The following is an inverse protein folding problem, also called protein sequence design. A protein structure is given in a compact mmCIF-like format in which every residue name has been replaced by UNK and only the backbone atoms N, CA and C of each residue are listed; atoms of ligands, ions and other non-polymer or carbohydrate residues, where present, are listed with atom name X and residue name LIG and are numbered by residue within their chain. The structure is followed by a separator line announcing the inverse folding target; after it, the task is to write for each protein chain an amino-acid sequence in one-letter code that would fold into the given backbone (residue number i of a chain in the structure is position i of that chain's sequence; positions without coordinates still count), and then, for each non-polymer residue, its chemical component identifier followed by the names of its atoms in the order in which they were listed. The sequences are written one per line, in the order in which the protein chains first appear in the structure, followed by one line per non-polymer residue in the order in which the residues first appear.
data_IF_821205491776
#
_entry.id   IF_821205491776
#
_cell.length_a   1.000
_cell.length_b   1.000
_cell.length_c   1.000
_cell.angle_alpha   90.00
_cell.angle_beta   90.00
_cell.angle_gamma   90.00
#
_symmetry.space_group_name_H-M   'P 1'
#
loop_
_entity.id
_entity.type
_entity.pdbx_description
1 polymer ?
#
# COMPACT_ATOMS: atom_id res chain seq x y z
N UNK A 1 -83.70 -15.62 -21.79
CA UNK A 1 -82.78 -14.99 -22.18
C UNK A 1 -81.89 -14.92 -22.19
N UNK A 2 -80.66 -15.90 -23.38
CA UNK A 2 -79.46 -16.38 -23.05
C UNK A 2 -78.78 -15.09 -23.78
N UNK A 3 -78.01 -14.42 -22.46
CA UNK A 3 -77.02 -13.33 -23.50
C UNK A 3 -75.83 -13.71 -24.34
N UNK A 4 -76.15 -13.86 -25.63
CA UNK A 4 -74.28 -14.01 -26.58
C UNK A 4 -73.48 -13.08 -26.00
N UNK A 5 -72.41 -14.15 -25.47
CA UNK A 5 -70.99 -13.05 -25.60
C UNK A 5 -70.31 -13.24 -27.63
N UNK A 6 -70.45 -11.34 -27.28
CA UNK A 6 -69.43 -10.63 -28.71
C UNK A 6 -68.28 -11.03 -28.91
N UNK A 7 -67.52 -11.80 -30.04
CA UNK A 7 -65.99 -11.81 -29.37
C UNK A 7 -65.65 -10.67 -30.14
N UNK A 8 -64.82 -9.75 -29.29
CA UNK A 8 -64.18 -8.60 -29.66
C UNK A 8 -62.42 -8.63 -30.14
N UNK A 9 -62.60 -8.20 -31.97
CA UNK A 9 -61.94 -8.25 -32.87
C UNK A 9 -60.48 -8.33 -32.15
N UNK A 10 -59.53 -8.60 -32.60
CA UNK A 10 -58.08 -8.96 -32.29
C UNK A 10 -57.72 -7.35 -32.62
N UNK A 11 -57.52 -6.23 -31.96
CA UNK A 11 -56.77 -4.86 -32.40
C UNK A 11 -55.85 -4.97 -33.30
N UNK A 12 -55.64 -4.41 -34.48
CA UNK A 12 -54.44 -4.82 -35.11
C UNK A 12 -52.76 -3.89 -34.56
N UNK A 13 -51.95 -4.61 -34.39
CA UNK A 13 -51.20 -4.59 -33.25
C UNK A 13 -50.21 -4.08 -34.36
N UNK A 14 -49.83 -2.77 -34.82
CA UNK A 14 -48.77 -2.30 -35.44
C UNK A 14 -47.64 -2.57 -35.41
N UNK A 15 -47.43 -3.37 -36.31
CA UNK A 15 -45.67 -4.03 -36.22
C UNK A 15 -44.60 -3.25 -35.29
N UNK A 16 -44.71 -1.74 -35.40
CA UNK A 16 -43.88 -0.78 -34.76
C UNK A 16 -43.74 -1.46 -33.40
N UNK A 17 -44.78 -1.62 -32.96
CA UNK A 17 -44.72 -1.73 -31.40
C UNK A 17 -44.63 -3.67 -30.98
N UNK A 18 -44.31 -4.00 -31.50
CA UNK A 18 -44.13 -5.38 -32.13
C UNK A 18 -42.41 -5.22 -31.74
N UNK A 19 -42.10 -4.88 -32.78
CA UNK A 19 -40.46 -4.24 -32.65
C UNK A 19 -40.10 -3.96 -31.46
N UNK A 20 -40.88 -2.88 -30.93
CA UNK A 20 -40.18 -2.01 -29.78
C UNK A 20 -40.36 -3.10 -28.21
N UNK A 21 -41.67 -4.17 -28.60
CA UNK A 21 -41.75 -5.04 -27.36
C UNK A 21 -40.63 -6.10 -27.31
N UNK A 22 -39.91 -6.22 -28.90
CA UNK A 22 -39.51 -7.27 -28.94
C UNK A 22 -37.77 -6.98 -28.41
N UNK A 23 -37.08 -5.18 -28.58
CA UNK A 23 -36.00 -4.88 -28.57
C UNK A 23 -36.00 -4.76 -26.70
N UNK A 24 -37.27 -4.57 -25.91
CA UNK A 24 -37.57 -4.12 -24.86
C UNK A 24 -37.17 -5.60 -24.00
N UNK A 25 -37.78 -6.82 -24.64
CA UNK A 25 -37.71 -8.13 -24.35
C UNK A 25 -35.95 -8.35 -24.32
N UNK A 26 -35.34 -8.23 -25.41
CA UNK A 26 -34.28 -8.62 -25.54
C UNK A 26 -33.38 -7.82 -24.94
N UNK A 27 -33.09 -6.49 -24.29
CA UNK A 27 -32.62 -5.58 -23.19
C UNK A 27 -32.78 -6.48 -22.22
N UNK A 28 -34.08 -6.34 -21.45
CA UNK A 28 -34.51 -7.11 -20.55
C UNK A 28 -34.09 -8.65 -20.10
N UNK A 29 -33.40 -9.31 -21.07
CA UNK A 29 -33.16 -10.56 -20.92
C UNK A 29 -31.56 -10.61 -21.16
N UNK A 30 -31.30 -9.75 -21.75
CA UNK A 30 -29.97 -9.19 -21.84
C UNK A 30 -29.00 -8.62 -20.00
N UNK A 31 -30.55 -7.59 -19.54
CA UNK A 31 -29.95 -6.93 -18.22
C UNK A 31 -29.83 -8.17 -17.30
N UNK A 32 -31.20 -8.92 -16.90
CA UNK A 32 -31.42 -10.51 -16.35
C UNK A 32 -30.17 -11.49 -16.32
N UNK A 33 -29.90 -11.54 -17.60
CA UNK A 33 -28.82 -12.45 -18.01
C UNK A 33 -27.01 -12.31 -18.45
N UNK A 34 -27.12 -10.91 -17.84
CA UNK A 34 -25.62 -10.19 -17.87
C UNK A 34 -25.12 -10.86 -16.81
N UNK A 35 -23.81 -11.23 -16.55
CA UNK A 35 -23.22 -11.73 -15.52
C UNK A 35 -22.73 -10.52 -14.66
N UNK A 36 -23.80 -10.17 -13.54
CA UNK A 36 -23.41 -9.19 -13.00
C UNK A 36 -23.99 -9.95 -11.21
N UNK A 37 -23.15 -10.61 -10.75
CA UNK A 37 -24.01 -11.02 -9.30
C UNK A 37 -23.16 -12.25 -8.56
N UNK A 38 -21.96 -12.91 -9.22
CA UNK A 38 -21.73 -14.18 -8.59
C UNK A 38 -20.35 -13.59 -8.04
N UNK A 39 -19.57 -13.26 -8.22
CA UNK A 39 -18.38 -12.42 -7.79
C UNK A 39 -19.16 -11.58 -6.47
N UNK A 40 -19.40 -10.81 -6.30
CA UNK A 40 -20.05 -9.63 -5.41
C UNK A 40 -20.71 -10.89 -4.36
N UNK A 41 -21.41 -12.19 -4.27
CA UNK A 41 -22.09 -12.78 -3.46
C UNK A 41 -21.11 -13.63 -3.11
N UNK A 42 -19.96 -14.26 -3.87
CA UNK A 42 -18.36 -14.64 -3.20
C UNK A 42 -17.51 -14.05 -2.39
N UNK A 43 -17.32 -12.51 -2.57
CA UNK A 43 -16.40 -11.55 -2.03
C UNK A 43 -17.49 -11.24 -0.59
N UNK A 44 -18.43 -11.03 -0.45
CA UNK A 44 -19.19 -10.75 0.16
C UNK A 44 -19.38 -11.92 1.45
N UNK A 45 -19.40 -13.24 1.64
CA UNK A 45 -19.28 -14.55 2.01
C UNK A 45 -17.82 -14.68 2.59
N UNK A 46 -17.01 -14.44 1.42
CA UNK A 46 -15.39 -14.69 2.15
C UNK A 46 -14.75 -13.13 3.05
N UNK A 47 -15.25 -11.80 3.11
CA UNK A 47 -15.11 -10.72 3.93
C UNK A 47 -15.91 -11.06 5.49
N UNK A 48 -16.90 -11.79 5.08
CA UNK A 48 -17.80 -12.41 6.68
C UNK A 48 -17.21 -13.37 7.25
N UNK A 49 -16.50 -14.33 6.40
CA UNK A 49 -15.96 -15.48 7.05
C UNK A 49 -14.42 -14.88 7.70
N UNK A 50 -13.77 -13.67 7.11
CA UNK A 50 -11.99 -13.08 7.66
C UNK A 50 -12.53 -12.22 8.92
N UNK A 51 -13.67 -11.53 8.74
CA UNK A 51 -13.80 -10.37 9.94
C UNK A 51 -13.56 -10.77 11.11
N UNK A 52 -13.33 -10.08 12.13
CA UNK A 52 -13.01 -9.97 13.49
C UNK A 52 -14.09 -10.20 14.33
N UNK A 53 -13.86 -11.10 14.98
CA UNK A 53 -15.16 -12.03 15.60
C UNK A 53 -15.09 -11.43 17.54
N UNK A 54 -14.39 -9.92 17.35
CA UNK A 54 -14.51 -9.77 18.65
C UNK A 54 -13.59 -8.13 18.62
N UNK A 55 -13.79 -7.16 19.62
CA UNK A 55 -13.29 -5.84 19.82
C UNK A 55 -12.00 -6.44 19.56
N UNK A 56 -11.22 -7.18 20.49
CA UNK A 56 -9.95 -8.13 20.37
C UNK A 56 -9.47 -8.11 19.41
N UNK A 57 -9.99 -8.31 18.36
CA UNK A 57 -9.04 -8.55 17.12
C UNK A 57 -7.80 -8.17 16.44
N UNK A 58 -7.01 -8.63 16.16
CA UNK A 58 -6.16 -7.94 15.46
C UNK A 58 -6.91 -6.61 14.20
N UNK A 59 -6.30 -5.43 14.62
CA UNK A 59 -6.88 -4.69 13.57
C UNK A 59 -6.66 -4.25 12.40
N UNK A 60 -6.12 -5.64 11.72
CA UNK A 60 -5.98 -5.86 10.28
C UNK A 60 -7.13 -6.48 9.55
N UNK A 61 -8.34 -7.07 10.73
CA UNK A 61 -9.17 -8.12 10.37
C UNK A 61 -10.68 -6.88 9.97
N UNK A 62 -11.31 -6.54 9.20
CA UNK A 62 -12.74 -6.00 9.37
C UNK A 62 -13.22 -6.07 10.63
N UNK A 63 -14.00 -5.21 10.77
CA UNK A 63 -14.55 -5.49 12.24
C UNK A 63 -16.21 -5.31 12.03
N UNK A 64 -17.27 -6.73 12.89
CA UNK A 64 -19.03 -6.73 12.69
C UNK A 64 -18.80 -6.12 14.14
N UNK A 65 -20.17 -5.09 13.80
CA UNK A 65 -20.69 -4.54 14.76
C UNK A 65 -21.69 -5.24 16.19
N UNK A 66 -21.48 -6.32 15.16
CA UNK A 66 -23.25 -7.05 16.03
C UNK A 66 -22.28 -8.24 16.66
N UNK A 67 -22.05 -7.94 18.23
CA UNK A 67 -21.71 -9.45 18.61
C UNK A 67 -22.49 -10.37 19.06
N UNK A 68 -22.07 -11.86 18.71
CA UNK A 68 -22.49 -12.95 19.04
C UNK A 68 -23.29 -12.93 20.20
N UNK A 69 -25.07 -12.98 20.51
CA UNK A 69 -25.77 -12.69 21.45
C UNK A 69 -25.95 -14.43 21.49
N UNK A 70 -25.86 -14.95 23.05
CA UNK A 70 -26.45 -16.53 23.70
C UNK A 70 -27.68 -16.46 23.47
N UNK A 71 -28.09 -17.48 23.40
CA UNK A 71 -29.80 -17.92 23.31
C UNK A 71 -30.36 -17.05 24.65
N UNK A 72 -29.64 -17.08 25.69
CA UNK A 72 -30.52 -16.95 26.95
C UNK A 72 -29.91 -14.70 27.07
N UNK A 73 -29.85 -14.39 26.28
CA UNK A 73 -29.78 -12.57 26.12
C UNK A 73 -28.15 -12.38 26.20
N UNK A 74 -27.38 -12.50 26.89
CA UNK A 74 -26.17 -12.31 27.68
C UNK A 74 -25.28 -12.62 26.23
N UNK A 75 -23.82 -11.33 26.35
CA UNK A 75 -22.86 -11.46 24.86
C UNK A 75 -22.20 -12.89 24.89
N UNK A 76 -22.15 -13.11 24.10
CA UNK A 76 -20.81 -14.54 23.99
C UNK A 76 -19.65 -14.05 24.31
N UNK A 77 -19.06 -15.15 25.13
CA UNK A 77 -17.46 -14.58 25.33
C UNK A 77 -16.76 -14.47 23.58
N UNK A 78 -15.77 -13.45 24.02
CA UNK A 78 -15.17 -13.61 22.81
C UNK A 78 -14.16 -14.99 22.91
N UNK A 79 -14.12 -14.98 20.76
CA UNK A 79 -13.78 -16.03 20.91
C UNK A 79 -12.33 -16.19 20.62
N UNK A 80 -12.21 -17.57 20.64
CA UNK A 80 -10.25 -18.10 20.66
C UNK A 80 -10.25 -18.24 19.37
N UNK A 81 -9.43 -17.52 18.81
CA UNK A 81 -8.73 -18.05 17.57
C UNK A 81 -7.42 -18.26 17.46
N UNK A 82 -7.39 -19.13 16.44
CA UNK A 82 -5.88 -20.23 16.35
C UNK A 82 -4.97 -19.66 14.80
N UNK A 83 -3.87 -19.06 15.06
CA UNK A 83 -3.11 -19.14 13.71
C UNK A 83 -2.09 -19.95 13.70
N UNK A 84 -2.03 -20.91 12.74
CA UNK A 84 -0.48 -21.44 12.30
C UNK A 84 0.36 -20.72 11.41
N UNK A 85 1.02 -19.95 11.72
CA UNK A 85 2.14 -19.30 11.27
C UNK A 85 3.10 -20.01 10.16
N UNK A 86 3.12 -20.85 10.34
CA UNK A 86 4.11 -21.53 9.46
C UNK A 86 3.11 -22.04 7.78
N UNK A 87 1.70 -21.69 7.90
CA UNK A 87 0.57 -21.97 7.32
C UNK A 87 1.06 -20.37 5.95
N UNK A 88 1.12 -19.47 6.90
CA UNK A 88 1.08 -18.22 6.54
C UNK A 88 1.89 -17.74 5.39
N UNK A 89 1.37 -18.30 3.89
CA UNK A 89 2.61 -17.95 2.48
C UNK A 89 2.51 -16.66 2.35
N UNK A 90 3.58 -16.53 1.92
CA UNK A 90 3.83 -15.22 0.68
C UNK A 90 4.80 -15.56 -0.41
N UNK A 91 4.03 -15.95 -1.78
CA UNK A 91 4.07 -16.42 -2.42
C UNK A 91 4.08 -15.63 -4.23
N UNK A 92 4.32 -16.15 -5.17
CA UNK A 92 4.13 -15.62 -6.14
C UNK A 92 3.01 -15.80 -6.76
N UNK A 93 2.14 -16.25 -6.22
CA UNK A 93 0.95 -16.80 -6.69
C UNK A 93 -0.53 -16.11 -5.75
N UNK A 94 0.44 -14.78 -5.14
CA UNK A 94 -0.25 -14.14 -4.15
C UNK A 94 -1.73 -13.87 -4.08
N UNK A 95 -2.37 -13.55 -5.46
CA UNK A 95 -4.02 -13.44 -5.76
C UNK A 95 -4.53 -14.54 -5.47
N UNK A 96 -4.30 -15.36 -6.01
CA UNK A 96 -4.27 -17.00 -6.13
C UNK A 96 -4.59 -17.78 -4.67
N UNK A 97 -3.75 -17.80 -4.07
CA UNK A 97 -3.45 -17.98 -2.66
C UNK A 97 -4.02 -17.23 -1.69
N UNK A 98 -5.01 -15.78 -1.99
CA UNK A 98 -5.89 -15.15 -1.29
C UNK A 98 -4.72 -14.65 0.15
N UNK A 99 -3.42 -14.42 -0.44
CA UNK A 99 -2.55 -13.76 0.59
C UNK A 99 -2.82 -12.12 0.72
N UNK A 100 -2.46 -12.14 2.00
CA UNK A 100 -3.14 -10.55 2.41
C UNK A 100 -2.12 -9.45 2.60
N UNK A 101 -2.31 -8.05 1.90
CA UNK A 101 -1.33 -7.06 2.07
C UNK A 101 -2.10 -5.74 2.70
N UNK A 102 -0.73 -6.15 3.85
CA UNK A 102 -1.13 -4.56 4.36
C UNK A 102 -0.26 -3.11 4.15
N UNK A 103 -1.11 -2.57 3.61
CA UNK A 103 -0.27 -1.26 3.05
C UNK A 103 -0.41 0.01 4.19
N UNK A 104 1.08 0.07 4.00
CA UNK A 104 1.01 1.10 5.57
C UNK A 104 2.16 2.20 4.94
N UNK A 105 1.55 3.70 5.50
CA UNK A 105 1.73 5.16 4.88
C UNK A 105 1.97 6.08 6.13
N UNK A 106 2.91 6.32 6.36
CA UNK A 106 3.10 7.64 7.42
C UNK A 106 2.80 9.25 6.13
N UNK A 107 1.67 9.94 6.87
CA UNK A 107 0.95 10.61 6.03
C UNK A 107 0.58 12.05 6.60
N UNK A 108 1.88 12.77 6.38
CA UNK A 108 2.02 14.19 6.79
C UNK A 108 1.07 15.16 5.85
N UNK A 109 0.86 14.74 4.66
CA UNK A 109 -0.11 15.35 3.62
C UNK A 109 -0.93 14.79 2.54
N UNK A 110 -2.16 15.35 2.95
CA UNK A 110 -3.12 14.41 1.61
C UNK A 110 -2.79 14.54 -0.20
N UNK A 111 -2.60 13.85 -0.56
CA UNK A 111 -2.78 13.93 -2.14
C UNK A 111 -4.18 13.00 -2.25
N UNK A 112 -4.58 13.71 -3.57
CA UNK A 112 -5.64 13.15 -3.83
C UNK A 112 -5.42 12.15 -5.14
N UNK A 113 -4.19 12.36 -5.87
CA UNK A 113 -3.62 11.31 -6.36
C UNK A 113 -3.58 10.26 -5.78
N UNK A 114 -2.75 10.45 -4.46
CA UNK A 114 -2.47 9.02 -4.04
C UNK A 114 -3.59 8.14 -3.75
N UNK A 115 -4.55 9.10 -3.21
CA UNK A 115 -5.19 7.78 -2.44
C UNK A 115 -6.03 7.36 -4.22
N UNK A 116 -6.39 8.14 -4.94
CA UNK A 116 -6.88 7.72 -6.59
C UNK A 116 -5.89 6.63 -7.01
N UNK A 117 -4.79 6.61 -6.53
CA UNK A 117 -3.43 5.81 -7.10
C UNK A 117 -3.70 4.07 -6.18
N UNK A 118 -4.29 4.42 -4.91
CA UNK A 118 -4.20 3.18 -4.29
C UNK A 118 -5.95 2.58 -4.68
N UNK A 119 -6.59 3.26 -4.89
CA UNK A 119 -7.96 2.91 -5.52
C UNK A 119 -7.96 1.96 -6.63
N UNK A 120 -6.66 2.50 -7.92
CA UNK A 120 -7.02 2.27 -9.00
C UNK A 120 -5.69 0.73 -8.70
N UNK A 121 -5.56 -0.01 -7.83
CA UNK A 121 -4.54 -1.26 -7.47
C UNK A 121 -5.57 -2.50 -7.90
N UNK A 122 -5.17 -3.08 -8.77
CA UNK A 122 -6.16 -4.71 -9.34
C UNK A 122 -6.04 -5.53 -8.21
N UNK A 123 -5.13 -5.65 -7.44
CA UNK A 123 -4.85 -6.60 -6.21
C UNK A 123 -6.64 -6.66 -5.71
N UNK A 124 -7.27 -7.65 -5.30
CA UNK A 124 -8.44 -7.42 -4.63
C UNK A 124 -8.74 -6.52 -3.41
N UNK A 125 -9.39 -5.73 -3.48
CA UNK A 125 -9.29 -4.44 -2.04
C UNK A 125 -10.04 -5.73 -0.96
N UNK A 126 -10.24 -6.49 -1.14
CA UNK A 126 -10.90 -7.64 0.27
C UNK A 126 -9.89 -8.15 1.28
N UNK A 127 -8.35 -8.48 0.15
CA UNK A 127 -7.30 -8.63 1.08
C UNK A 127 -6.35 -7.49 1.19
N UNK A 128 -6.70 -6.38 0.92
CA UNK A 128 -5.77 -5.28 1.65
C UNK A 128 -6.16 -4.47 2.81
N UNK A 129 -5.05 -4.86 3.39
CA UNK A 129 -5.81 -3.43 4.90
C UNK A 129 -4.58 -2.46 4.93
N UNK A 130 -5.17 -0.96 4.94
CA UNK A 130 -4.65 0.37 4.68
C UNK A 130 -4.34 0.30 6.31
N UNK A 131 -2.68 1.04 6.56
CA UNK A 131 -2.79 1.52 7.79
C UNK A 131 -2.23 2.84 7.77
N UNK A 132 -2.58 3.97 8.12
CA UNK A 132 -1.69 5.38 8.17
C UNK A 132 -1.48 5.75 9.66
N UNK A 133 -0.47 6.74 9.30
CA UNK A 133 -0.09 7.44 10.73
C UNK A 133 0.32 8.87 10.54
N UNK A 134 -0.32 9.68 11.31
CA UNK A 134 -0.51 11.61 11.10
C UNK A 134 0.16 12.27 12.44
N UNK A 135 0.94 13.15 12.13
CA UNK A 135 1.31 13.82 12.80
C UNK A 135 0.66 14.77 13.91
N UNK A 136 0.72 15.48 14.48
CA UNK A 136 -0.61 16.15 15.33
C UNK A 136 -0.07 17.71 15.02
N UNK A 137 0.16 17.54 13.55
CA UNK A 137 0.68 19.50 12.98
C UNK A 137 -0.85 20.21 12.37
N UNK A 138 -0.97 21.04 11.98
CA UNK A 138 -1.55 22.08 11.43
C UNK A 138 -2.22 20.66 9.95
N UNK A 139 -1.17 20.55 9.33
CA UNK A 139 -1.41 19.61 8.14
C UNK A 139 -1.26 18.40 8.25
N UNK A 140 -1.24 17.98 9.31
CA UNK A 140 -1.87 16.13 9.82
C UNK A 140 -3.21 16.63 10.25
N UNK A 141 -3.81 17.61 10.66
CA UNK A 141 -5.28 17.55 10.39
C UNK A 141 -5.72 17.85 9.27
N UNK A 142 -5.46 18.92 9.04
CA UNK A 142 -6.36 18.53 7.34
C UNK A 142 -6.08 17.75 6.84
N UNK A 143 -4.95 16.65 6.89
CA UNK A 143 -4.99 14.97 5.94
C UNK A 143 -5.80 14.13 6.93
N UNK A 144 -5.88 13.92 7.86
CA UNK A 144 -6.81 13.83 8.61
C UNK A 144 -8.22 13.85 7.99
N UNK A 145 -8.55 14.75 7.73
CA UNK A 145 -9.95 15.04 7.55
C UNK A 145 -10.40 15.05 6.45
N UNK A 146 -9.14 15.35 5.26
CA UNK A 146 -9.59 14.83 3.55
C UNK A 146 -9.27 12.74 3.50
N UNK A 147 -8.39 12.60 4.44
CA UNK A 147 -8.48 10.93 4.51
C UNK A 147 -9.90 10.11 4.72
N UNK A 148 -9.94 11.10 5.57
CA UNK A 148 -11.40 10.51 6.02
C UNK A 148 -12.50 10.52 5.63
N UNK A 149 -12.39 11.79 4.60
CA UNK A 149 -13.43 11.70 3.54
C UNK A 149 -13.40 11.28 2.24
N UNK A 150 -12.05 10.95 1.94
CA UNK A 150 -12.00 9.66 0.67
C UNK A 150 -12.46 8.31 1.14
N UNK A 151 -12.04 7.77 2.66
CA UNK A 151 -12.37 6.69 2.85
C UNK A 151 -13.82 6.31 3.19
N UNK A 152 -14.28 7.16 3.68
CA UNK A 152 -16.14 7.37 3.50
C UNK A 152 -16.44 6.97 2.25
N UNK A 153 -15.92 7.60 1.36
CA UNK A 153 -16.29 7.44 -0.11
C UNK A 153 -16.79 6.40 -0.93
N UNK A 154 -14.99 5.70 -0.85
CA UNK A 154 -14.76 4.15 -0.78
C UNK A 154 -15.53 2.93 -0.15
N UNK A 155 -15.55 3.67 1.10
CA UNK A 155 -15.88 2.57 2.32
C UNK A 155 -17.59 2.22 2.19
N UNK A 156 -18.01 3.00 1.26
CA UNK A 156 -19.07 3.12 1.42
C UNK A 156 -20.14 3.10 0.05
N UNK A 157 -19.05 2.58 -0.82
CA UNK A 157 -19.56 2.23 -2.47
C UNK A 157 -19.77 0.89 -2.58
N UNK A 158 -19.46 0.17 -3.92
CA UNK A 158 -19.37 -1.29 -3.77
C UNK A 158 -18.74 -2.00 -3.24
N UNK A 159 -19.06 -3.14 -2.70
CA UNK A 159 -18.37 -4.18 -1.61
C UNK A 159 -17.24 -4.31 -2.26
N UNK A 160 -16.97 -4.49 -3.52
CA UNK A 160 -15.16 -5.41 -4.41
C UNK A 160 -14.77 -4.13 -4.26
N UNK A 161 -15.04 -2.72 -3.84
CA UNK A 161 -14.00 -1.70 -3.76
C UNK A 161 -13.99 -1.64 -2.65
N UNK A 162 -13.90 -1.97 -1.68
CA UNK A 162 -13.90 -1.47 -0.26
C UNK A 162 -12.62 -2.58 -0.20
N UNK A 163 -11.97 -1.75 1.01
CA UNK A 163 -10.70 -2.36 1.73
C UNK A 163 -10.60 -3.61 2.65
N UNK A 164 -10.14 -4.14 2.92
CA UNK A 164 -10.37 -4.99 3.98
C UNK A 164 -10.58 -4.23 5.61
N UNK A 165 -9.93 -3.52 5.74
CA UNK A 165 -9.83 -2.48 6.98
C UNK A 165 -8.86 -1.65 6.80
N UNK A 166 -9.36 -0.34 7.49
CA UNK A 166 -8.35 0.40 7.58
C UNK A 166 -8.29 1.16 8.94
N UNK A 167 -6.84 1.41 9.61
CA UNK A 167 -6.48 2.27 10.57
C UNK A 167 -5.80 3.18 10.02
N UNK A 168 -6.48 4.06 11.48
CA UNK A 168 -5.69 5.48 11.49
C UNK A 168 -4.74 5.68 12.78
N UNK A 169 -4.21 6.41 12.61
CA UNK A 169 -3.38 6.54 14.26
C UNK A 169 -2.35 8.01 14.07
N UNK A 170 -2.58 8.43 15.13
CA UNK A 170 -2.28 9.97 15.41
C UNK A 170 -0.90 9.54 16.56
N UNK A 171 0.47 10.68 15.59
CA UNK A 171 1.47 10.33 16.34
C UNK A 171 1.12 10.65 18.13
N UNK A 172 1.86 10.24 18.72
CA UNK A 172 2.15 10.31 20.17
C UNK A 172 3.81 11.40 20.87
N UNK A 173 4.31 11.33 19.73
CA UNK A 173 5.71 12.58 19.68
C UNK A 173 5.45 13.70 19.05
N UNK A 174 5.93 14.83 19.74
CA UNK A 174 5.99 15.74 18.95
C UNK A 174 7.20 15.72 17.62
N UNK A 175 6.18 16.57 16.46
CA UNK A 175 7.25 16.82 15.36
C UNK A 175 8.37 16.97 15.45
N UNK A 176 9.98 16.70 15.39
CA UNK A 176 11.10 17.13 15.19
C UNK A 176 12.21 18.36 14.50
N UNK A 177 11.13 18.68 13.51
CA UNK A 177 11.16 20.09 12.76
C UNK A 177 9.81 20.74 12.44
N UNK A 178 9.62 22.03 12.76
CA UNK A 178 8.59 22.98 12.84
C UNK A 178 8.44 23.47 10.97
N UNK A 179 9.05 23.01 10.23
CA UNK A 179 9.03 23.64 9.04
C UNK A 179 9.14 21.45 8.03
N UNK A 180 8.40 21.74 6.85
CA UNK A 180 8.44 20.42 6.07
C UNK A 180 8.73 20.59 4.62
N UNK A 181 8.97 22.30 4.75
CA UNK A 181 9.63 22.62 3.18
C UNK A 181 11.09 21.67 3.11
N UNK A 182 11.13 21.52 1.46
CA UNK A 182 11.45 20.35 1.46
C UNK A 182 13.44 20.95 1.47
N UNK A 183 13.80 22.04 1.49
CA UNK A 183 15.53 22.93 1.53
C UNK A 183 15.39 22.60 3.10
N UNK A 184 14.69 22.98 4.32
CA UNK A 184 14.88 22.53 5.28
C UNK A 184 14.33 21.17 5.90
N UNK A 185 13.76 20.29 5.38
CA UNK A 185 13.62 18.82 5.46
C UNK A 185 15.36 18.33 4.94
N UNK A 186 15.74 18.64 3.90
CA UNK A 186 17.33 18.15 3.21
C UNK A 186 18.69 18.62 3.77
N UNK A 187 18.14 20.19 4.95
CA UNK A 187 19.62 20.08 5.88
C UNK A 187 20.11 19.17 6.47
N UNK A 188 21.57 18.66 6.66
CA UNK A 188 22.79 17.51 6.91
C UNK A 188 21.59 17.61 8.44
N UNK A 189 21.62 18.41 9.01
CA UNK A 189 21.95 18.55 10.86
C UNK A 189 20.15 18.46 11.14
N UNK A 190 19.43 18.35 10.52
CA UNK A 190 17.96 18.16 10.58
C UNK A 190 17.96 16.52 9.88
N UNK A 191 18.70 15.87 9.11
CA UNK A 191 18.35 14.59 8.51
C UNK A 191 17.95 13.51 10.01
N UNK A 192 18.95 13.41 10.53
CA UNK A 192 19.06 12.78 11.91
C UNK A 192 17.73 12.64 12.54
N UNK A 193 17.27 13.55 13.02
CA UNK A 193 16.40 13.97 14.22
C UNK A 193 14.81 13.44 13.09
N UNK A 194 14.97 13.74 11.71
CA UNK A 194 14.00 13.55 10.60
C UNK A 194 13.99 11.90 10.95
N UNK A 195 14.58 11.55 10.44
CA UNK A 195 15.02 10.12 10.03
C UNK A 195 14.61 9.38 11.30
N UNK A 196 15.23 9.69 12.06
CA UNK A 196 14.71 8.87 13.51
C UNK A 196 13.21 8.87 13.99
N UNK A 197 12.58 9.89 13.64
CA UNK A 197 11.17 10.58 13.78
C UNK A 197 10.40 9.74 12.99
N UNK A 198 10.86 9.32 12.02
CA UNK A 198 10.00 8.83 10.91
C UNK A 198 10.18 7.01 10.72
N UNK A 199 11.38 7.17 11.40
CA UNK A 199 11.39 5.05 12.18
C UNK A 199 10.44 4.88 13.01
N UNK A 200 10.39 6.13 14.16
CA UNK A 200 9.41 5.60 15.35
C UNK A 200 8.06 6.09 14.71
N UNK A 201 7.79 6.92 13.96
CA UNK A 201 6.37 6.59 12.97
C UNK A 201 6.04 5.27 12.21
N UNK A 202 6.96 4.83 11.58
CA UNK A 202 6.63 3.28 10.84
C UNK A 202 6.75 2.57 11.60
N UNK A 203 7.79 2.54 12.98
CA UNK A 203 7.49 1.23 14.02
C UNK A 203 6.06 1.14 14.49
N UNK A 204 5.97 2.88 15.16
CA UNK A 204 4.33 2.24 16.04
C UNK A 204 3.57 1.88 14.57
N UNK A 205 3.00 2.71 13.55
CA UNK A 205 2.22 2.09 12.36
C UNK A 205 2.35 0.50 12.43
N UNK A 206 3.48 -0.21 12.19
CA UNK A 206 3.84 -1.44 11.77
C UNK A 206 3.18 -2.23 13.21
N UNK A 207 3.97 -2.41 14.45
CA UNK A 207 3.49 -3.13 15.44
C UNK A 207 2.42 -3.11 15.93
N UNK A 208 1.81 -1.28 15.50
CA UNK A 208 0.15 -1.66 15.86
C UNK A 208 -0.56 -2.33 14.79
N UNK A 209 0.14 -2.43 14.01
CA UNK A 209 -1.37 -2.87 12.97
C UNK A 209 -0.58 -4.04 11.66
N UNK A 210 0.49 -4.73 12.31
CA UNK A 210 0.70 -5.97 11.40
C UNK A 210 -0.23 -7.30 12.60
N UNK A 211 -0.51 -7.93 11.41
CA UNK A 211 -1.95 -9.07 12.35
C UNK A 211 -1.29 -10.46 11.80
N UNK A 212 -1.24 -11.75 12.29
CA UNK A 212 -1.23 -12.85 12.15
C UNK A 212 -1.18 -13.48 10.94
N UNK A 213 -2.37 -13.02 10.10
CA UNK A 213 -2.63 -13.33 8.44
C UNK A 213 -2.15 -12.57 7.57
N UNK A 214 -1.48 -11.71 7.89
CA UNK A 214 -0.81 -10.75 7.03
C UNK A 214 0.04 -11.23 6.17
N UNK A 215 0.51 -11.33 4.96
CA UNK A 215 1.78 -11.90 4.28
C UNK A 215 2.38 -11.12 3.67
N UNK A 216 1.90 -9.93 3.34
CA UNK A 216 3.29 -8.86 2.81
C UNK A 216 2.52 -7.44 3.64
N UNK A 217 3.70 -7.17 3.73
CA UNK A 217 3.47 -5.18 4.09
C UNK A 217 4.32 -4.61 3.03
N UNK A 218 3.57 -3.73 2.29
CA UNK A 218 3.48 -2.72 1.25
C UNK A 218 4.05 -1.41 2.07
N UNK A 219 4.91 -0.80 2.05
CA UNK A 219 5.15 0.68 2.70
C UNK A 219 5.20 1.02 1.40
N UNK A 220 3.72 1.97 1.67
CA UNK A 220 4.07 3.11 0.43
C UNK A 220 4.00 4.63 0.61
N UNK A 221 5.19 5.55 0.91
CA UNK A 221 4.86 6.74 0.72
C UNK A 221 3.78 7.68 0.57
N UNK A 222 3.50 8.54 0.78
CA UNK A 222 2.04 9.40 0.92
C UNK A 222 1.80 10.18 -0.28
N UNK A 223 3.27 10.66 -0.73
CA UNK A 223 3.20 11.37 -2.15
C UNK A 223 4.01 10.12 -3.09
N UNK A 224 3.91 9.09 -2.66
CA UNK A 224 3.65 8.64 -4.16
C UNK A 224 2.11 8.57 -5.04
N UNK A 225 2.31 8.59 -6.32
CA UNK A 225 0.91 9.55 -6.49
C UNK A 225 0.42 8.61 -8.34
N UNK A 226 2.00 7.98 -8.47
CA UNK A 226 1.65 7.40 -9.61
C UNK A 226 2.19 5.51 -9.76
N UNK A 227 1.48 4.87 -9.44
CA UNK A 227 2.02 2.89 -9.88
C UNK A 227 1.48 2.40 -10.87
N UNK A 228 1.84 1.24 -11.54
CA UNK A 228 1.10 0.84 -12.78
C UNK A 228 -0.11 0.05 -11.12
N UNK A 229 -1.25 -0.45 -11.88
CA UNK A 229 -1.97 -1.14 -11.20
C UNK A 229 -1.73 -2.69 -11.09
N UNK A 230 -1.31 -2.72 -11.38
CA UNK A 230 -0.94 -4.24 -10.82
C UNK A 230 0.59 -4.21 -9.79
N UNK A 231 0.83 -3.11 -9.35
CA UNK A 231 2.08 -2.81 -8.71
C UNK A 231 2.17 -4.33 -6.85
N UNK A 232 1.51 -4.33 -7.04
CA UNK A 232 0.92 -5.70 -5.58
C UNK A 232 1.44 -6.68 -6.93
N UNK A 233 0.91 -7.10 -7.30
CA UNK A 233 1.59 -8.80 -8.19
C UNK A 233 2.31 -8.82 -8.67
N UNK A 234 2.97 -7.67 -9.45
CA UNK A 234 4.32 -7.17 -9.74
C UNK A 234 5.23 -7.32 -8.91
N UNK A 235 5.31 -7.02 -7.73
CA UNK A 235 6.67 -7.16 -6.72
C UNK A 235 6.08 -8.67 -6.44
N UNK A 236 5.25 -9.11 -5.79
CA UNK A 236 5.10 -10.37 -5.28
C UNK A 236 5.61 -11.61 -6.06
N UNK A 237 5.55 -11.10 -7.41
CA UNK A 237 5.92 -12.35 -8.65
C UNK A 237 7.26 -12.55 -8.56
N UNK A 238 8.20 -11.46 -8.01
CA UNK A 238 9.44 -11.80 -7.80
C UNK A 238 9.79 -12.94 -6.83
N UNK A 239 8.40 -12.68 -5.61
CA UNK A 239 8.94 -13.60 -4.13
C UNK A 239 10.24 -13.70 -3.51
N UNK A 240 10.44 -12.02 -3.42
CA UNK A 240 11.82 -11.95 -2.97
C UNK A 240 11.22 -10.94 -1.46
N UNK A 241 11.90 -11.63 -0.21
CA UNK A 241 12.01 -11.06 1.27
C UNK A 241 11.51 -9.65 1.26
N UNK A 242 12.78 -8.75 0.41
CA UNK A 242 12.31 -7.01 0.50
C UNK A 242 12.67 -6.88 -0.67
N UNK A 243 11.46 -6.30 -1.72
CA UNK A 243 12.09 -5.93 -2.86
C UNK A 243 11.61 -4.53 -2.86
N UNK A 244 12.17 -3.55 -3.41
CA UNK A 244 11.96 -2.11 -3.70
C UNK A 244 11.95 -2.04 -5.39
N UNK A 245 11.27 -1.50 -5.99
CA UNK A 245 10.95 -0.61 -7.40
C UNK A 245 11.75 0.64 -7.34
N UNK A 246 12.30 1.36 -8.30
CA UNK A 246 13.12 2.42 -8.34
C UNK A 246 12.11 4.03 -8.56
N UNK A 247 11.95 4.72 -7.65
CA UNK A 247 10.89 5.74 -7.71
C UNK A 247 11.62 6.84 -8.59
N UNK A 248 11.24 7.31 -9.22
CA UNK A 248 11.32 8.54 -10.45
C UNK A 248 10.31 9.60 -9.51
N UNK A 249 10.21 10.72 -10.16
CA UNK A 249 9.69 11.66 -10.42
C UNK A 249 9.45 12.55 -11.58
N UNK A 250 7.96 12.99 -12.36
CA UNK A 250 7.57 13.35 -13.37
C UNK A 250 7.80 14.71 -12.95
N UNK A 251 8.30 15.75 -14.17
CA UNK A 251 8.38 17.05 -14.11
C UNK A 251 8.44 17.61 -15.33
N UNK A 252 8.23 18.83 -15.47
CA UNK A 252 7.89 19.76 -16.84
C UNK A 252 9.76 20.29 -16.58
N UNK A 253 9.97 20.36 -17.72
CA UNK A 253 11.63 20.66 -18.14
C UNK A 253 11.42 21.91 -18.41
N UNK A 254 12.47 22.96 -17.80
CA UNK A 254 11.86 24.40 -17.83
C UNK A 254 12.51 25.02 -19.42
N UNK A 255 13.21 24.35 -20.08
CA UNK A 255 13.81 24.87 -21.52
C UNK A 255 12.84 24.13 -22.33
N UNK A 256 12.33 22.82 -22.52
CA UNK A 256 12.11 22.37 -23.59
C UNK A 256 10.29 22.05 -23.24
N UNK A 257 10.07 22.37 -22.24
CA UNK A 257 8.37 22.50 -22.09
C UNK A 257 7.80 21.33 -21.79
N UNK A 258 8.28 19.77 -22.15
CA UNK A 258 8.05 18.65 -22.39
C UNK A 258 8.16 18.04 -20.51
N UNK A 259 7.05 17.15 -20.72
CA UNK A 259 7.07 16.22 -19.82
C UNK A 259 8.31 15.17 -19.73
N UNK A 260 9.56 15.48 -18.32
CA UNK A 260 10.42 14.41 -18.38
C UNK A 260 10.14 13.73 -16.99
N UNK A 261 11.12 12.48 -17.09
CA UNK A 261 11.54 11.96 -15.57
C UNK A 261 12.90 12.15 -14.96
N UNK A 262 12.95 12.36 -13.93
CA UNK A 262 14.04 12.22 -13.39
C UNK A 262 14.18 11.53 -12.19
N UNK A 263 15.82 10.94 -11.62
CA UNK A 263 15.60 9.72 -10.29
C UNK A 263 15.26 10.28 -9.00
N UNK A 264 14.70 9.93 -8.32
CA UNK A 264 13.90 11.00 -6.95
C UNK A 264 14.63 10.11 -6.10
N UNK A 265 14.25 8.88 -5.52
CA UNK A 265 15.11 8.40 -4.14
C UNK A 265 16.42 7.35 -4.35
N UNK A 266 17.20 7.91 -3.57
CA UNK A 266 18.54 7.78 -3.70
C UNK A 266 19.32 6.85 -2.65
N UNK A 267 17.80 5.79 -1.76
CA UNK A 267 18.53 5.59 -0.74
C UNK A 267 18.48 3.99 -0.66
N UNK A 268 17.66 3.70 -2.03
CA UNK A 268 18.25 2.26 -2.51
C UNK A 268 19.81 2.10 -3.45
N UNK A 269 20.68 1.28 -2.52
CA UNK A 269 22.41 1.31 -3.04
C UNK A 269 22.67 -0.29 -2.94
N UNK A 270 23.72 -0.20 -3.51
CA UNK A 270 24.80 -1.34 -3.06
C UNK A 270 26.03 -0.89 -2.26
N UNK A 271 26.30 -1.35 -1.33
CA UNK A 271 27.05 -0.81 -0.50
C UNK A 271 28.42 -0.46 -1.22
N UNK A 272 29.46 0.16 -0.68
CA UNK A 272 31.12 0.38 -1.60
C UNK A 272 32.36 0.20 -0.06
N UNK A 273 33.35 -0.51 -0.36
CA UNK A 273 34.37 -0.37 0.39
C UNK A 273 34.76 1.06 0.98
N UNK A 274 34.35 2.19 0.51
CA UNK A 274 35.00 3.19 0.67
C UNK A 274 33.80 3.51 1.84
N UNK A 275 32.17 3.48 1.75
CA UNK A 275 31.32 3.56 2.57
C UNK A 275 31.62 2.85 4.06
N UNK A 276 32.04 1.20 3.78
CA UNK A 276 33.20 0.68 4.97
C UNK A 276 33.91 1.49 5.87
N UNK A 277 34.95 1.58 5.01
CA UNK A 277 35.95 2.80 5.65
C UNK A 277 35.48 3.79 6.00
N UNK A 278 34.87 4.64 6.12
CA UNK A 278 34.29 5.91 5.90
C UNK A 278 33.43 5.74 7.73
N UNK A 279 32.49 4.81 7.59
CA UNK A 279 31.95 4.23 8.84
C UNK A 279 33.05 3.64 10.11
N UNK A 280 34.21 3.11 10.11
CA UNK A 280 34.65 2.58 10.72
C UNK A 280 35.64 3.56 11.94
N UNK A 281 35.54 5.18 11.04
CA UNK A 281 36.42 6.36 11.46
C UNK A 281 35.24 6.84 12.28
N UNK A 282 34.03 6.33 11.85
CA UNK A 282 32.84 7.33 12.51
C UNK A 282 32.75 6.81 14.04
N UNK A 283 32.24 7.77 14.80
CA UNK A 283 31.85 7.91 16.08
C UNK A 283 30.58 7.14 16.26
N UNK A 284 30.06 6.54 17.69
CA UNK A 284 28.68 5.10 17.74
C UNK A 284 27.63 5.91 17.43
N UNK A 285 27.76 7.18 17.37
CA UNK A 285 25.91 7.79 17.55
C UNK A 285 26.07 8.32 15.54
N UNK A 286 26.87 8.63 15.25
CA UNK A 286 27.02 9.15 13.14
C UNK A 286 26.32 8.54 13.06
N UNK A 287 25.97 8.93 11.50
CA UNK A 287 25.03 8.26 10.76
C UNK A 287 25.61 8.51 9.28
N UNK A 288 25.67 7.44 8.24
CA UNK A 288 25.85 7.82 6.64
C UNK A 288 24.31 8.33 6.36
N UNK A 289 24.65 9.54 5.14
CA UNK A 289 23.58 9.90 4.46
C UNK A 289 23.86 10.11 3.22
N UNK A 290 23.31 9.04 2.25
CA UNK A 290 23.19 9.59 0.54
C UNK A 290 23.15 10.83 0.25
N UNK A 291 23.95 11.36 -0.79
CA UNK A 291 23.48 12.47 -1.76
C UNK A 291 24.26 13.73 -1.36
N UNK A 292 24.77 13.78 0.00
CA UNK A 292 25.53 14.91 0.50
C UNK A 292 27.47 14.71 0.05
N UNK A 293 27.47 16.10 -0.79
CA UNK A 293 28.80 16.47 -1.03
C UNK A 293 30.09 16.51 -0.41
N UNK A 294 29.75 16.47 1.04
CA UNK A 294 30.43 16.84 1.72
C UNK A 294 30.98 15.38 2.81
N UNK A 295 30.30 14.24 2.10
CA UNK A 295 30.05 12.75 2.53
C UNK A 295 29.80 11.81 1.13
N UNK A 296 31.11 11.94 0.02
CA UNK A 296 31.32 10.60 -0.75
C UNK A 296 31.22 9.56 -0.13
N UNK A 297 30.03 8.87 -0.56
CA UNK A 297 30.28 7.24 -0.07
C UNK A 297 30.06 5.73 -1.12
N UNK A 298 30.45 6.84 -2.75
CA UNK A 298 30.78 6.03 -3.38
C UNK A 298 29.84 4.85 -3.36
N UNK A 299 28.45 4.90 -2.95
CA UNK A 299 27.48 3.72 -3.19
C UNK A 299 27.01 3.33 -4.77
N UNK A 300 26.72 2.64 -5.08
CA UNK A 300 26.27 2.55 -6.16
C UNK A 300 24.49 2.52 -6.07
N UNK A 301 24.07 3.94 -6.74
CA UNK A 301 22.61 4.14 -6.26
C UNK A 301 21.44 3.36 -7.64
N UNK A 302 20.80 2.75 -6.95
CA UNK A 302 19.93 2.06 -8.55
C UNK A 302 18.97 3.20 -9.16
N UNK A 303 18.41 4.25 -8.42
CA UNK A 303 18.15 5.26 -9.05
C UNK A 303 18.54 5.32 -10.62
N UNK A 304 20.15 5.55 -10.65
CA UNK A 304 20.95 5.53 -12.32
C UNK A 304 21.66 4.61 -13.02
N UNK A 305 20.90 3.44 -12.72
CA UNK A 305 21.15 2.20 -12.92
C UNK A 305 19.85 1.38 -13.94
N UNK A 306 19.09 2.14 -14.19
CA UNK A 306 17.67 2.18 -14.76
C UNK A 306 18.02 2.48 -16.36
N UNK A 307 17.42 1.46 -17.28
CA UNK A 307 17.62 1.73 -18.43
C UNK A 307 16.33 2.47 -18.87
N UNK A 308 16.32 3.38 -19.36
CA UNK A 308 15.18 3.95 -19.94
C UNK A 308 14.54 4.17 -21.19
N UNK A 309 15.08 2.47 -21.74
CA UNK A 309 14.39 2.19 -22.97
C UNK A 309 12.99 2.54 -22.68
N UNK A 310 12.32 2.03 -24.07
CA UNK A 310 10.59 2.34 -24.12
C UNK A 310 10.58 0.66 -24.06
N UNK A 311 11.32 -0.15 -23.94
CA UNK A 311 11.11 -1.58 -24.10
C UNK A 311 11.69 -2.39 -22.93
N UNK A 312 12.45 -1.37 -21.98
CA UNK A 312 12.90 -1.84 -21.04
C UNK A 312 12.61 -3.23 -20.40
N UNK A 313 13.44 -3.76 -20.09
CA UNK A 313 12.82 -5.37 -18.97
C UNK A 313 12.81 -4.76 -17.88
N UNK A 314 11.57 -4.56 -17.40
CA UNK A 314 10.81 -4.17 -15.68
C UNK A 314 11.11 -5.47 -14.54
N UNK A 315 11.37 -6.96 -15.15
CA UNK A 315 11.93 -7.80 -13.94
C UNK A 315 13.25 -8.33 -13.95
N UNK A 316 14.26 -7.19 -14.87
CA UNK A 316 15.41 -6.93 -13.97
C UNK A 316 15.57 -6.88 -12.45
N UNK A 317 16.25 -7.94 -12.03
CA UNK A 317 16.50 -7.34 -10.29
C UNK A 317 17.90 -7.55 -10.20
N UNK A 318 18.27 -6.30 -8.95
CA UNK A 318 19.32 -6.32 -8.68
C UNK A 318 19.61 -6.45 -6.96
N UNK A 319 20.75 -7.17 -5.98
CA UNK A 319 20.93 -6.97 -4.91
C UNK A 319 20.97 -5.85 -4.38
N UNK A 320 20.53 -5.47 -3.53
CA UNK A 320 20.46 -4.07 -2.41
C UNK A 320 21.28 -4.26 -0.92
N UNK A 321 21.25 -3.70 -0.53
CA UNK A 321 22.46 -3.28 0.98
C UNK A 321 21.57 -2.36 1.41
N UNK A 322 21.27 -1.16 0.53
CA UNK A 322 20.30 -0.63 1.48
C UNK A 322 19.06 -0.33 0.39
N UNK A 323 17.65 -0.04 0.95
CA UNK A 323 16.52 0.34 0.68
C UNK A 323 15.58 1.48 0.72
N UNK A 324 15.14 1.84 -0.02
CA UNK A 324 14.37 3.61 -0.13
C UNK A 324 12.82 2.81 0.65
N UNK A 325 12.19 3.79 1.48
CA UNK A 325 10.80 3.89 1.78
C UNK A 325 10.29 4.37 0.62
N UNK A 326 10.17 4.75 -0.09
CA UNK A 326 8.84 5.26 -1.46
C UNK A 326 7.97 4.24 -1.73
N UNK A 327 8.22 3.39 -2.22
CA UNK A 327 7.50 1.91 -2.08
C UNK A 327 8.39 0.78 -2.08
N UNK A 328 8.02 0.33 -0.80
CA UNK A 328 8.77 -1.14 -0.76
C UNK A 328 7.80 -2.42 0.03
N UNK A 329 7.86 -3.48 -0.73
CA UNK A 329 7.56 -4.30 -0.32
C UNK A 329 8.20 -5.62 0.73
N UNK A 330 7.08 -6.10 1.67
CA UNK A 330 8.66 -6.95 2.65
C UNK A 330 7.37 -7.92 2.77
N UNK A 331 8.00 -9.48 2.78
CA UNK A 331 7.33 -10.43 3.26
C UNK A 331 6.84 -10.54 4.56
N UNK A 332 6.06 -10.25 5.33
CA UNK A 332 5.25 -9.89 6.72
C UNK A 332 6.51 -10.97 7.97
N UNK A 333 7.13 -11.80 7.49
CA UNK A 333 7.60 -12.46 8.21
C UNK A 333 8.93 -12.12 8.67
N UNK A 334 9.30 -10.72 7.39
CA UNK A 334 10.67 -10.63 7.78
C UNK A 334 10.19 -9.50 8.93
N UNK A 335 9.18 -8.98 9.14
CA UNK A 335 8.98 -7.98 10.48
C UNK A 335 9.01 -8.83 11.37
N UNK A 336 8.25 -9.90 11.41
CA UNK A 336 7.60 -11.18 12.08
C UNK A 336 9.13 -11.67 13.01
N UNK A 337 10.14 -11.83 12.04
CA UNK A 337 11.31 -12.00 12.72
C UNK A 337 12.41 -10.69 13.81
N UNK A 338 11.78 -9.68 13.84
CA UNK A 338 11.95 -8.67 14.18
C UNK A 338 12.38 -6.98 13.46
N UNK A 339 13.37 -7.62 11.85
CA UNK A 339 13.23 -6.34 10.74
C UNK A 339 12.56 -5.24 11.25
N UNK A 340 12.86 -4.07 12.00
CA UNK A 340 12.02 -3.10 11.85
C UNK A 340 12.71 -1.33 11.56
N UNK A 341 12.64 -0.41 11.35
CA UNK A 341 13.22 0.72 11.34
C UNK A 341 13.63 1.45 12.37
N UNK A 342 15.64 0.91 12.48
CA UNK A 342 15.94 1.69 13.74
C UNK A 342 16.02 3.43 14.24
N UNK A 343 15.35 3.76 14.78
CA UNK A 343 15.11 4.67 15.15
C UNK A 343 16.54 5.54 16.22
N UNK A 344 17.86 4.95 15.71
CA UNK A 344 19.42 4.79 16.28
C UNK A 344 20.16 4.52 15.37
N UNK A 345 21.04 4.93 15.76
CA UNK A 345 21.97 4.58 14.77
C UNK A 345 22.47 3.35 14.75
N UNK A 346 22.39 2.29 13.94
CA UNK A 346 22.32 0.89 13.53
C UNK A 346 23.27 0.56 12.39
N UNK A 347 24.47 0.43 12.64
CA UNK A 347 26.00 0.26 11.50
C UNK A 347 26.02 1.46 11.21
N UNK A 348 26.03 2.63 11.38
CA UNK A 348 26.43 4.27 10.82
C UNK A 348 24.61 4.12 9.93
N UNK A 349 23.77 3.10 10.21
CA UNK A 349 22.44 3.60 9.35
C UNK A 349 21.04 3.78 10.27
N UNK A 350 20.06 4.27 9.55
CA UNK A 350 19.24 4.66 10.55
C UNK A 350 17.59 4.37 9.38
N UNK A 351 16.46 4.56 9.91
CA UNK A 351 15.58 4.50 9.55
C UNK A 351 15.55 3.31 7.96
N UNK A 352 15.30 3.20 6.76
CA UNK A 352 15.12 2.22 5.65
C UNK A 352 16.30 1.45 5.21
N UNK A 353 17.44 2.17 5.37
CA UNK A 353 18.74 1.63 5.17
C UNK A 353 18.84 0.96 6.42
N UNK A 354 18.99 1.40 7.55
CA UNK A 354 18.74 0.37 8.87
C UNK A 354 18.01 -0.67 8.90
N UNK A 355 17.43 -0.54 8.19
CA UNK A 355 15.81 -1.90 8.26
C UNK A 355 16.61 -3.03 7.21
N UNK A 356 17.03 -2.39 6.35
CA UNK A 356 18.18 -3.23 5.42
C UNK A 356 18.98 -4.07 5.82
N UNK A 357 19.99 -3.44 6.81
CA UNK A 357 21.01 -4.14 7.72
C UNK A 357 20.58 -4.77 8.53
N UNK A 358 19.60 -4.10 9.11
CA UNK A 358 18.56 -5.69 10.49
C UNK A 358 18.15 -6.57 9.74
N UNK A 359 17.26 -6.20 8.87
CA UNK A 359 16.94 -7.66 7.60
C UNK A 359 17.74 -8.86 7.45
N UNK A 360 18.92 -7.95 7.21
CA UNK A 360 20.58 -8.93 6.49
C UNK A 360 21.26 -9.89 7.80
N UNK A 361 21.43 -8.80 8.60
CA UNK A 361 21.31 -9.73 10.18
C UNK A 361 20.49 -10.96 10.33
N UNK A 362 19.17 -10.85 10.34
CA UNK A 362 18.31 -11.57 10.70
C UNK A 362 18.05 -13.16 9.56
N UNK A 363 18.98 -12.56 8.65
CA UNK A 363 19.47 -13.86 7.13
C UNK A 363 18.52 -13.54 5.93
N UNK A 364 17.76 -12.67 5.97
CA UNK A 364 17.35 -12.13 4.71
C UNK A 364 17.91 -11.08 3.88
N UNK A 365 17.75 -11.00 2.45
CA UNK A 365 18.63 -10.04 1.45
C UNK A 365 17.21 -8.92 1.04
N UNK A 366 17.88 -8.11 0.73
CA UNK A 366 17.30 -7.03 -0.41
C UNK A 366 17.39 -7.34 -2.05
N UNK A 367 16.70 -6.78 -2.52
CA UNK A 367 16.33 -6.52 -3.93
C UNK A 367 15.90 -5.16 -4.44
N UNK A 368 16.28 -4.66 -5.35
CA UNK A 368 15.47 -3.91 -6.13
C UNK A 368 15.47 -4.07 -7.56
N UNK A 369 14.22 -3.05 -8.17
CA UNK A 369 13.89 -3.30 -9.73
C UNK A 369 14.24 -2.04 -10.20
N UNK A 370 15.32 -2.06 -10.87
CA UNK A 370 15.84 -0.88 -11.40
C UNK A 370 15.19 -0.24 -12.53
N UNK A 371 14.12 -1.06 -13.11
CA UNK A 371 13.53 -0.80 -14.28
C UNK A 371 12.25 -0.24 -14.16
N UNK A 372 11.51 -0.84 -12.87
CA UNK A 372 10.13 -1.04 -12.51
C UNK A 372 10.26 0.44 -12.04
N UNK A 373 9.04 0.78 -12.46
CA UNK A 373 9.12 2.97 -11.97
C UNK A 373 7.62 2.76 -11.11
N UNK A 374 7.82 3.85 -10.39
CA UNK A 374 6.84 4.25 -9.70
C UNK A 374 6.90 5.98 -9.34
N UNK A 375 6.38 7.03 -9.37
CA UNK A 375 6.54 8.43 -9.28
C UNK A 375 5.73 8.87 -8.28
N UNK A 376 6.55 9.67 -7.38
CA UNK A 376 6.66 10.66 -6.65
C UNK A 376 5.98 11.66 -7.14
N UNK A 377 5.42 12.45 -6.56
CA UNK A 377 4.61 14.10 -6.53
C UNK A 377 5.57 14.93 -6.68
N UNK A 378 5.54 15.95 -7.88
CA UNK A 378 5.97 17.14 -7.85
C UNK A 378 6.00 18.32 -6.99
N UNK A 379 6.63 18.49 -6.12
CA UNK A 379 6.70 19.49 -4.89
C UNK A 379 6.69 21.07 -5.61
#
# INVERSE_FOLDING_TARGET
MAAMAIPRSLRRTNPITLILAGLLTVGFLFFIFSPSASATASSFQERKNYAAASVLSPPSKPFFKESPMKSNGRPAPPPVVRYNMNNNTATTDSVKNHERVLILTPLARFYTEYWDNLVKLSFPHQYISLGFIIPKTRDGNAAVSALQAAIKKTQSGPVDDRFASITILRQDFDPPIPSQDEKERHKMENQKKRREAMSRARNSLLFTTLGPSTSWVLWLDADIIETPASLIQDLTKHNKPVIVPNCYQRFQNPDTKQMEIRPYDYNSWVDSLQAQELAKDMGPDEILLEGYAEMPTYRTLMAHMADLSPNRNTDVIMSLDGVGGTALMVKADVHRDGAMFPAFPFYHLVETEGFAKMARRLGWKCFGLPNYFVYHYNE
#
